data_IF_714515765638
#
_entry.id   IF_714515765638
#
_cell.length_a   1.000
_cell.length_b   1.000
_cell.length_c   1.000
_cell.angle_alpha   90.00
_cell.angle_beta   90.00
_cell.angle_gamma   90.00
#
_symmetry.space_group_name_H-M   'P 1'
#
loop_
_entity.id
_entity.type
_entity.pdbx_description
1 polymer ?
#
# COMPACT_ATOMS: atom_id res chain seq x y z
N UNK A 1 2.46 -37.15 -19.86
CA UNK A 1 2.29 -36.15 -19.49
C UNK A 1 0.87 -35.46 -20.03
N UNK A 2 -0.02 -34.98 -19.06
CA UNK A 2 -1.28 -34.20 -18.97
C UNK A 2 -0.69 -32.99 -20.03
N UNK A 3 -1.40 -32.85 -21.55
CA UNK A 3 -1.61 -31.67 -22.14
C UNK A 3 -1.55 -30.07 -21.01
N UNK A 4 -0.83 -29.16 -20.98
CA UNK A 4 -1.00 -28.24 -20.71
C UNK A 4 -2.14 -27.74 -21.49
N UNK A 5 -3.69 -27.50 -20.18
CA UNK A 5 -4.52 -26.89 -20.77
C UNK A 5 -4.53 -25.64 -21.15
N UNK A 6 -4.83 -24.80 -22.46
CA UNK A 6 -5.06 -23.49 -23.14
C UNK A 6 -4.66 -22.26 -21.83
N UNK A 7 -5.91 -22.27 -21.22
CA UNK A 7 -6.00 -21.70 -19.75
C UNK A 7 -4.77 -21.45 -19.09
N UNK A 8 -4.35 -22.95 -18.95
CA UNK A 8 -3.14 -23.04 -17.85
C UNK A 8 -2.15 -22.37 -18.36
N UNK A 9 -1.56 -22.29 -19.86
CA UNK A 9 -0.41 -21.85 -20.02
C UNK A 9 -0.60 -20.08 -20.46
N UNK A 10 -1.90 -19.63 -20.21
CA UNK A 10 -2.71 -18.32 -20.61
C UNK A 10 -1.95 -17.75 -18.95
N UNK A 11 -2.57 -18.85 -18.34
CA UNK A 11 -2.26 -18.01 -16.34
C UNK A 11 -0.65 -17.86 -16.24
N UNK A 12 -0.05 -18.68 -16.66
CA UNK A 12 1.15 -19.23 -16.78
C UNK A 12 2.25 -17.74 -17.35
N UNK A 13 1.82 -17.47 -18.65
CA UNK A 13 2.07 -16.41 -19.49
C UNK A 13 2.00 -14.91 -18.52
N UNK A 14 0.77 -15.05 -18.17
CA UNK A 14 0.32 -14.11 -17.24
C UNK A 14 1.13 -13.49 -16.11
N UNK A 15 1.12 -14.81 -14.90
CA UNK A 15 2.07 -14.67 -14.24
C UNK A 15 3.60 -14.43 -14.39
N UNK A 16 4.14 -14.65 -15.83
CA UNK A 16 5.42 -14.56 -16.10
C UNK A 16 5.62 -12.81 -16.44
N UNK A 17 4.61 -12.06 -17.21
CA UNK A 17 4.50 -11.01 -17.29
C UNK A 17 4.06 -9.95 -16.23
N UNK A 18 3.68 -10.37 -15.41
CA UNK A 18 3.15 -9.95 -13.81
C UNK A 18 4.25 -9.94 -12.80
N UNK A 19 5.30 -10.80 -12.86
CA UNK A 19 6.37 -11.07 -12.34
C UNK A 19 7.46 -9.60 -12.57
N UNK A 20 7.72 -10.06 -14.14
CA UNK A 20 8.68 -9.03 -15.11
C UNK A 20 8.55 -7.60 -14.70
N UNK A 21 7.22 -7.31 -14.64
CA UNK A 21 7.14 -5.74 -14.40
C UNK A 21 7.05 -5.59 -12.98
N UNK A 22 7.22 -6.32 -11.76
CA UNK A 22 7.09 -5.99 -10.55
C UNK A 22 8.79 -6.14 -10.30
N UNK A 23 9.41 -7.10 -10.87
CA UNK A 23 10.86 -7.11 -10.44
C UNK A 23 11.67 -5.73 -11.29
N UNK A 24 11.15 -6.01 -12.53
CA UNK A 24 11.76 -4.59 -13.80
C UNK A 24 12.02 -3.56 -12.64
N UNK A 25 13.68 -3.13 -12.79
CA UNK A 25 14.13 -1.96 -12.37
C UNK A 25 13.42 -1.47 -10.93
N UNK A 26 13.63 -2.68 -10.25
CA UNK A 26 13.14 -2.69 -8.06
C UNK A 26 13.92 -1.64 -7.74
N UNK A 27 15.15 -0.91 -8.20
CA UNK A 27 15.90 -0.26 -7.12
C UNK A 27 16.31 0.98 -8.21
N UNK A 28 15.53 1.16 -8.86
CA UNK A 28 15.49 2.61 -9.82
C UNK A 28 15.55 3.46 -8.75
N UNK A 29 15.00 3.89 -8.21
CA UNK A 29 15.34 5.06 -7.15
C UNK A 29 15.50 4.87 -5.73
N UNK A 30 16.29 5.54 -5.14
CA UNK A 30 16.95 5.84 -3.66
C UNK A 30 15.71 5.83 -2.80
N UNK A 31 15.67 4.72 -1.50
CA UNK A 31 14.91 4.68 -0.28
C UNK A 31 14.05 5.94 -0.31
N UNK A 32 12.67 5.91 0.01
CA UNK A 32 12.23 7.64 0.22
C UNK A 32 12.04 7.24 1.99
N UNK A 33 11.45 8.36 2.30
CA UNK A 33 11.47 8.47 4.17
C UNK A 33 10.83 7.46 4.27
N UNK A 34 10.06 6.65 4.25
CA UNK A 34 8.78 6.06 4.67
C UNK A 34 9.61 4.16 4.78
N UNK A 35 10.32 4.53 3.42
CA UNK A 35 11.06 3.05 2.85
C UNK A 35 12.45 3.21 3.81
N UNK A 36 12.94 4.43 4.54
CA UNK A 36 14.17 4.61 5.05
C UNK A 36 13.67 4.20 6.58
N UNK A 37 12.43 4.60 7.06
CA UNK A 37 12.62 4.47 8.31
C UNK A 37 12.42 2.74 8.50
N UNK A 38 11.66 1.79 7.72
CA UNK A 38 11.26 0.45 7.41
C UNK A 38 12.24 0.02 7.34
N UNK A 39 13.80 0.62 6.82
CA UNK A 39 14.61 -0.37 6.22
C UNK A 39 15.50 -0.34 7.93
N UNK A 40 15.53 0.96 8.22
CA UNK A 40 16.69 0.95 9.71
C UNK A 40 16.02 0.26 10.95
N UNK A 41 14.53 0.30 10.85
CA UNK A 41 13.93 -0.61 12.38
C UNK A 41 14.03 -2.23 11.92
N UNK A 42 13.92 -2.43 10.82
CA UNK A 42 14.73 -3.67 10.27
C UNK A 42 16.12 -4.62 10.25
N UNK A 43 17.23 -3.28 10.88
CA UNK A 43 18.29 -3.86 11.20
C UNK A 43 18.39 -5.01 11.65
N UNK A 44 19.21 -6.45 11.40
CA UNK A 44 19.11 -7.28 12.14
C UNK A 44 19.79 -7.18 13.79
N UNK A 45 20.57 -6.19 13.56
CA UNK A 45 21.93 -6.01 14.72
C UNK A 45 20.95 -5.08 16.21
N UNK A 46 19.70 -5.07 15.76
CA UNK A 46 19.44 -4.10 16.79
C UNK A 46 18.65 -5.70 17.28
N UNK A 47 18.26 -5.48 19.30
CA UNK A 47 17.50 -6.35 19.70
C UNK A 47 16.09 -6.32 19.40
N UNK A 48 15.37 -7.63 19.69
CA UNK A 48 13.98 -7.41 19.69
C UNK A 48 13.47 -5.74 19.98
N UNK A 49 13.83 -5.80 21.39
CA UNK A 49 12.95 -4.77 22.48
C UNK A 49 13.65 -3.28 21.62
N UNK A 50 14.85 -3.13 20.93
CA UNK A 50 15.05 -1.74 20.42
C UNK A 50 14.29 -1.58 19.24
N UNK A 51 14.14 -2.88 18.26
CA UNK A 51 13.68 -2.73 16.98
C UNK A 51 12.24 -2.48 17.25
N UNK A 52 11.47 -2.79 18.44
CA UNK A 52 10.02 -2.47 18.49
C UNK A 52 10.05 -0.93 19.39
N UNK A 53 10.95 -0.24 19.76
CA UNK A 53 10.62 0.83 20.16
C UNK A 53 10.96 2.06 19.51
N UNK A 54 12.26 1.44 18.17
CA UNK A 54 12.56 2.21 17.37
C UNK A 54 11.11 2.12 15.84
N UNK A 55 10.27 1.12 15.82
CA UNK A 55 8.98 0.68 15.61
C UNK A 55 8.11 2.18 15.84
N UNK A 56 7.87 1.97 16.98
CA UNK A 56 6.55 2.44 18.30
C UNK A 56 7.07 4.37 17.93
N UNK A 57 8.61 4.44 18.00
CA UNK A 57 8.60 6.15 17.96
C UNK A 57 8.59 6.63 16.37
N UNK A 58 8.36 5.74 15.29
CA UNK A 58 8.13 6.32 13.95
C UNK A 58 7.12 6.31 12.84
N UNK A 59 6.59 4.63 13.43
CA UNK A 59 5.26 4.26 12.48
C UNK A 59 4.25 4.54 13.81
N UNK A 60 3.29 4.69 12.62
CA UNK A 60 1.69 3.78 13.66
C UNK A 60 1.13 2.85 13.26
N UNK A 61 1.37 2.14 12.13
CA UNK A 61 0.93 0.64 12.04
C UNK A 61 1.79 -0.62 12.78
N UNK A 62 1.08 -1.68 13.01
CA UNK A 62 1.31 -2.96 13.96
C UNK A 62 2.77 -3.05 13.05
N UNK A 63 3.59 -3.55 14.41
CA UNK A 63 5.52 -3.64 13.78
C UNK A 63 5.40 -5.67 13.28
N UNK A 64 4.31 -6.14 13.10
CA UNK A 64 4.99 -7.84 12.08
C UNK A 64 5.14 -7.44 10.77
N UNK A 65 4.78 -6.07 10.12
CA UNK A 65 5.78 -6.28 8.58
C UNK A 65 7.39 -6.22 9.29
N UNK A 66 7.70 -5.02 9.61
CA UNK A 66 9.30 -5.05 9.95
C UNK A 66 9.97 -5.95 10.95
N UNK A 67 9.50 -6.63 11.26
CA UNK A 67 9.51 -8.27 11.89
C UNK A 67 9.69 -9.43 10.76
N UNK A 68 8.78 -9.07 9.61
CA UNK A 68 9.22 -10.17 8.17
C UNK A 68 9.86 -9.54 7.87
N UNK A 69 10.38 -8.02 7.52
CA UNK A 69 11.45 -7.51 7.12
C UNK A 69 13.05 -7.84 7.62
N UNK A 70 13.17 -7.69 8.72
CA UNK A 70 13.90 -7.97 10.09
C UNK A 70 14.54 -9.46 10.08
N UNK A 71 13.54 -10.53 9.74
CA UNK A 71 13.96 -11.95 9.60
C UNK A 71 14.61 -11.87 8.32
N UNK A 72 13.81 -11.57 7.17
CA UNK A 72 14.74 -11.64 6.08
C UNK A 72 16.30 -11.02 5.69
N UNK A 73 16.32 -10.03 6.46
CA UNK A 73 17.43 -9.39 6.52
C UNK A 73 18.76 -10.26 7.77
N UNK A 74 17.74 -11.02 8.56
CA UNK A 74 18.98 -11.98 8.76
C UNK A 74 19.33 -13.06 8.11
N UNK A 75 18.76 -13.79 7.56
CA UNK A 75 19.08 -14.62 6.38
C UNK A 75 20.21 -14.34 5.11
N UNK A 76 19.33 -13.27 4.43
CA UNK A 76 20.12 -12.79 3.10
C UNK A 76 21.33 -11.60 3.87
N UNK A 77 21.04 -10.73 4.37
CA UNK A 77 22.02 -10.09 4.57
C UNK A 77 21.55 -8.51 4.67
N UNK A 78 21.84 -7.65 5.47
CA UNK A 78 20.97 -6.35 5.72
C UNK A 78 21.62 -5.11 4.47
N UNK A 79 21.04 -5.26 3.11
CA UNK A 79 21.51 -4.62 1.78
C UNK A 79 20.08 -4.03 1.57
N UNK A 80 20.25 -2.36 0.74
CA UNK A 80 20.01 -1.59 0.19
C UNK A 80 18.63 -2.45 -0.79
N UNK A 81 19.72 -3.04 -1.82
CA UNK A 81 19.55 -3.89 -3.00
C UNK A 81 17.64 -5.30 -2.54
N UNK A 82 18.34 -5.82 -1.55
CA UNK A 82 17.29 -7.09 -1.34
C UNK A 82 16.15 -6.07 -0.40
N UNK A 83 15.74 -4.86 0.32
CA UNK A 83 14.93 -4.18 0.87
C UNK A 83 13.36 -4.53 -0.17
N UNK A 84 13.64 -4.15 -1.17
CA UNK A 84 11.96 -4.49 -2.24
C UNK A 84 11.96 -5.34 -2.31
N UNK A 85 12.75 -6.47 -2.00
CA UNK A 85 12.16 -7.96 -2.92
C UNK A 85 11.17 -8.47 -1.81
N UNK A 86 11.02 -8.49 -0.46
CA UNK A 86 10.20 -8.88 0.12
C UNK A 86 8.31 -8.07 0.14
N UNK A 87 8.49 -7.27 -0.38
CA UNK A 87 6.99 -7.00 -0.85
C UNK A 87 6.66 -6.95 -2.33
N UNK A 88 7.42 -7.52 -2.79
CA UNK A 88 7.97 -8.09 -4.48
C UNK A 88 7.18 -8.95 -4.63
N UNK A 89 7.72 -10.34 -3.50
CA UNK A 89 7.30 -11.77 -3.63
C UNK A 89 5.83 -11.70 -2.89
N UNK A 90 5.48 -10.85 -1.86
CA UNK A 90 4.22 -11.28 -1.77
C UNK A 90 3.01 -10.21 -2.29
N UNK A 91 3.80 -9.32 -3.23
CA UNK A 91 2.35 -8.44 -4.60
C UNK A 91 2.82 -10.08 -5.82
N UNK A 92 3.28 -10.81 -6.13
CA UNK A 92 3.31 -12.24 -6.88
C UNK A 92 2.53 -13.16 -6.82
N UNK A 93 2.52 -13.36 -4.97
CA UNK A 93 1.65 -14.20 -4.54
C UNK A 93 -0.09 -13.66 -4.55
N UNK A 94 0.40 -12.13 -4.45
CA UNK A 94 -1.09 -11.46 -4.61
C UNK A 94 -1.95 -11.79 -6.06
N UNK A 95 -0.92 -11.91 -7.22
CA UNK A 95 -1.65 -12.62 -8.44
C UNK A 95 -1.95 -13.63 -8.56
N UNK A 96 -1.50 -14.73 -7.40
CA UNK A 96 -1.93 -15.99 -7.74
C UNK A 96 -2.97 -15.97 -7.06
N UNK A 97 -2.93 -15.47 -5.73
CA UNK A 97 -4.00 -15.43 -4.56
C UNK A 97 -5.32 -15.04 -5.01
N UNK A 98 -5.62 -14.14 -6.11
CA UNK A 98 -6.52 -13.24 -6.76
C UNK A 98 -7.05 -14.41 -7.68
N UNK A 99 -6.04 -14.76 -8.70
CA UNK A 99 -6.68 -15.56 -9.59
C UNK A 99 -7.32 -16.74 -9.34
N UNK A 100 -6.85 -17.77 -7.51
CA UNK A 100 -7.54 -18.63 -7.60
C UNK A 100 -9.04 -18.10 -6.83
N UNK A 101 -8.66 -16.68 -5.90
CA UNK A 101 -10.24 -16.31 -5.65
C UNK A 101 -11.10 -16.51 -6.46
N UNK A 102 -10.84 -15.81 -7.43
CA UNK A 102 -11.90 -15.55 -8.68
C UNK A 102 -12.17 -16.92 -9.26
N UNK A 103 -11.24 -17.77 -9.40
CA UNK A 103 -11.92 -19.45 -10.09
C UNK A 103 -12.64 -20.35 -8.55
N UNK A 104 -12.91 -19.92 -7.46
CA UNK A 104 -13.44 -19.93 -6.56
C UNK A 104 -14.72 -20.24 -6.33
N UNK A 105 -14.74 -18.32 -6.75
CA UNK A 105 -16.27 -17.85 -6.63
C UNK A 105 -17.17 -18.03 -8.15
N UNK A 106 -15.96 -18.25 -9.28
CA UNK A 106 -16.70 -18.68 -10.46
C UNK A 106 -16.84 -19.29 -11.60
N UNK A 107 -17.69 -20.07 -11.96
CA UNK A 107 -17.46 -21.32 -12.63
C UNK A 107 -17.34 -20.90 -14.04
N UNK A 108 -16.96 -19.85 -14.27
CA UNK A 108 -16.48 -19.75 -16.00
C UNK A 108 -14.83 -19.09 -15.52
N UNK A 109 -14.29 -19.02 -16.85
CA UNK A 109 -13.01 -18.18 -17.11
C UNK A 109 -12.72 -16.88 -16.10
N UNK A 110 -13.38 -16.53 -15.66
CA UNK A 110 -13.17 -15.40 -14.92
C UNK A 110 -12.18 -14.88 -14.05
N UNK A 111 -11.58 -15.52 -13.93
CA UNK A 111 -10.23 -16.03 -13.27
C UNK A 111 -9.28 -15.75 -13.68
N UNK A 112 -8.92 -15.59 -15.67
CA UNK A 112 -8.50 -15.73 -16.32
C UNK A 112 -8.42 -14.05 -16.29
N UNK A 113 -9.56 -13.47 -16.72
CA UNK A 113 -9.15 -12.18 -16.45
C UNK A 113 -9.21 -11.80 -15.36
N UNK A 114 -9.62 -11.70 -13.90
CA UNK A 114 -9.14 -11.57 -13.44
C UNK A 114 -7.63 -11.18 -13.18
N UNK A 115 -6.63 -12.61 -13.30
CA UNK A 115 -5.21 -12.73 -13.49
C UNK A 115 -4.63 -12.20 -14.06
N UNK A 116 -5.58 -11.31 -15.71
CA UNK A 116 -4.94 -9.55 -16.63
C UNK A 116 -4.94 -8.61 -15.60
N UNK A 117 -6.11 -8.41 -15.25
CA UNK A 117 -6.46 -7.28 -14.51
C UNK A 117 -5.02 -7.27 -13.12
N UNK A 118 -5.28 -8.24 -12.48
CA UNK A 118 -3.64 -8.27 -11.10
C UNK A 118 -2.39 -7.69 -11.61
N UNK A 119 -1.87 -8.62 -13.19
CA UNK A 119 -0.74 -8.54 -13.39
C UNK A 119 -0.45 -7.20 -14.08
N UNK A 120 -1.34 -6.57 -14.90
CA UNK A 120 -1.15 -5.33 -15.15
C UNK A 120 -1.71 -4.06 -14.16
N UNK A 121 -1.89 -4.29 -13.20
CA UNK A 121 -2.75 -3.51 -12.36
C UNK A 121 -1.50 -2.59 -11.64
N UNK A 122 -1.23 -0.82 -12.48
CA UNK A 122 -0.03 -0.12 -12.27
C UNK A 122 0.02 0.49 -10.44
N UNK A 123 -1.10 0.50 -9.81
CA UNK A 123 -1.21 0.69 -8.53
C UNK A 123 -0.11 -0.33 -7.88
N UNK A 124 -0.62 -1.63 -8.19
CA UNK A 124 -0.13 -2.66 -7.59
C UNK A 124 1.18 -3.13 -7.69
N UNK A 125 1.61 -2.89 -8.87
CA UNK A 125 3.15 -2.88 -9.04
C UNK A 125 3.68 -1.81 -8.75
N UNK A 126 3.40 -0.67 -8.40
CA UNK A 126 4.11 0.30 -7.88
C UNK A 126 4.69 0.28 -6.41
N UNK A 127 3.44 -0.25 -5.55
CA UNK A 127 3.71 -0.70 -4.35
C UNK A 127 4.28 -1.78 -4.14
N UNK A 128 4.37 -2.99 -5.34
CA UNK A 128 5.15 -3.91 -5.05
C UNK A 128 7.00 -4.07 -4.94
N UNK A 129 7.13 -2.25 -5.03
CA UNK A 129 8.11 -1.87 -5.33
C UNK A 129 8.82 -1.10 -4.39
N UNK A 130 7.87 -0.76 -3.28
CA UNK A 130 8.14 0.10 -1.74
C UNK A 130 8.08 -1.37 -1.37
N UNK A 131 9.34 -0.72 0.24
CA UNK A 131 9.80 -1.27 1.02
C UNK A 131 8.57 -1.07 2.46
N UNK A 132 7.45 -1.23 2.00
CA UNK A 132 6.41 -0.86 2.99
C UNK A 132 5.45 -2.10 2.60
N UNK A 133 4.38 -1.91 3.94
CA UNK A 133 3.44 -3.18 4.12
C UNK A 133 2.11 -4.06 3.14
N UNK A 134 1.91 -2.77 2.64
CA UNK A 134 0.64 -2.88 1.70
C UNK A 134 0.89 -3.87 0.58
N UNK A 135 1.84 -4.56 -0.04
CA UNK A 135 1.57 -5.69 -0.93
C UNK A 135 1.62 -6.89 0.09
N UNK A 136 1.71 -6.81 0.88
CA UNK A 136 1.82 -7.69 2.14
C UNK A 136 0.63 -8.17 2.58
N UNK A 137 0.08 -6.36 2.95
CA UNK A 137 -1.35 -6.90 3.35
C UNK A 137 -2.05 -7.43 2.28
N UNK A 138 -2.69 -7.24 1.33
CA UNK A 138 -3.11 -7.67 0.04
C UNK A 138 -3.22 -8.81 -0.49
N UNK A 139 -2.04 -9.35 -0.04
CA UNK A 139 -1.55 -10.92 -0.30
C UNK A 139 -2.68 -11.59 1.08
N UNK A 140 -1.54 -11.54 2.17
CA UNK A 140 -2.68 -11.82 3.52
C UNK A 140 -4.36 -11.95 3.40
N UNK A 141 -5.01 -10.74 2.95
CA UNK A 141 -6.44 -10.57 3.46
C UNK A 141 -7.05 -11.56 2.11
N UNK A 142 -6.07 -11.62 0.76
CA UNK A 142 -6.60 -12.55 -0.02
C UNK A 142 -6.75 -14.24 0.24
N UNK A 143 -5.62 -14.43 1.19
CA UNK A 143 -5.68 -15.70 1.50
C UNK A 143 -6.70 -15.71 2.77
N UNK A 144 -7.05 -14.72 3.12
CA UNK A 144 -8.26 -14.59 4.41
C UNK A 144 -9.74 -15.47 3.75
N UNK A 145 -9.58 -14.25 2.82
CA UNK A 145 -10.99 -14.49 2.11
C UNK A 145 -11.10 -15.73 1.44
N UNK A 146 -9.79 -16.49 0.90
CA UNK A 146 -9.91 -18.12 0.40
C UNK A 146 -10.28 -18.76 1.32
N UNK A 147 -9.65 -18.74 2.88
CA UNK A 147 -9.93 -19.85 3.74
C UNK A 147 -11.40 -19.27 4.28
N UNK A 148 -11.74 -17.93 4.55
CA UNK A 148 -12.80 -18.33 4.84
C UNK A 148 -14.02 -18.83 3.75
N UNK A 149 -13.81 -18.90 2.70
CA UNK A 149 -14.71 -19.42 2.39
C UNK A 149 -14.83 -21.33 2.06
N UNK A 150 -13.19 -21.56 2.22
CA UNK A 150 -12.91 -23.06 2.42
C UNK A 150 -13.34 -23.39 3.27
N UNK A 151 -13.81 -23.00 4.58
CA UNK A 151 -13.99 -23.21 6.47
C UNK A 151 -15.50 -23.56 6.37
N UNK A 152 -16.08 -22.24 5.25
CA UNK A 152 -17.44 -21.97 4.89
C UNK A 152 -18.12 -23.29 4.76
N UNK A 153 -17.61 -23.71 3.45
CA UNK A 153 -18.03 -24.85 2.54
C UNK A 153 -17.66 -26.10 3.37
N UNK A 154 -16.85 -26.30 3.78
CA UNK A 154 -15.89 -27.86 4.53
C UNK A 154 -15.81 -27.36 6.04
N UNK A 155 -16.29 -28.27 6.86
CA UNK A 155 -16.23 -28.00 8.01
C UNK A 155 -14.86 -28.76 8.55
N UNK A 156 -13.89 -28.36 7.96
CA UNK A 156 -12.14 -28.93 8.29
C UNK A 156 -11.69 -27.88 9.47
N UNK A 157 -11.36 -28.19 9.96
CA UNK A 157 -10.32 -27.88 11.53
C UNK A 157 -8.81 -27.08 10.47
N UNK A 158 -8.00 -27.68 9.77
CA UNK A 158 -7.29 -26.96 9.46
C UNK A 158 -8.28 -25.44 8.64
N UNK A 159 -9.17 -25.66 8.05
CA UNK A 159 -9.04 -24.65 7.14
C UNK A 159 -9.69 -23.45 7.99
N UNK A 160 -10.28 -23.94 9.14
CA UNK A 160 -10.78 -22.76 10.21
C UNK A 160 -9.27 -22.47 10.87
N UNK A 161 -8.42 -23.05 11.37
CA UNK A 161 -7.03 -22.37 11.97
C UNK A 161 -6.36 -21.95 11.01
N UNK A 162 -6.05 -21.99 9.71
CA UNK A 162 -5.32 -21.34 8.74
C UNK A 162 -6.22 -19.97 8.31
N UNK A 163 -7.43 -19.70 8.54
CA UNK A 163 -8.74 -18.83 8.42
C UNK A 163 -8.08 -17.49 9.62
N UNK A 164 -7.79 -18.33 11.16
CA UNK A 164 -8.04 -17.44 12.18
C UNK A 164 -6.54 -17.14 11.52
N UNK A 165 -5.46 -18.32 11.61
CA UNK A 165 -4.58 -17.23 11.81
C UNK A 165 -4.27 -16.57 10.21
N UNK A 166 -4.45 -16.27 9.20
CA UNK A 166 -3.95 -15.51 8.38
C UNK A 166 -4.90 -13.93 8.61
N UNK A 167 -6.38 -14.17 9.42
CA UNK A 167 -6.86 -12.96 9.29
C UNK A 167 -6.26 -12.28 10.71
N UNK A 168 -5.58 -12.58 11.20
CA UNK A 168 -4.58 -12.14 12.15
C UNK A 168 -3.48 -11.83 12.22
N UNK A 169 -2.93 -12.60 11.26
CA UNK A 169 -1.86 -11.49 10.78
C UNK A 169 -1.92 -10.79 9.85
N UNK A 170 -3.47 -10.53 8.86
CA UNK A 170 -3.51 -9.52 8.40
C UNK A 170 -3.86 -7.87 9.46
N UNK A 171 -4.29 -8.38 10.97
CA UNK A 171 -4.52 -7.85 11.63
C UNK A 171 -3.44 -6.77 12.03
N UNK A 172 -2.34 -7.81 12.19
CA UNK A 172 -1.36 -7.47 12.57
C UNK A 172 -0.46 -6.71 11.73
N UNK A 173 -0.35 -6.71 10.48
CA UNK A 173 -0.06 -5.82 9.33
C UNK A 173 -0.02 -4.41 9.36
N UNK A 174 -1.55 -4.38 9.48
CA UNK A 174 -2.23 -3.23 9.24
C UNK A 174 -4.02 -2.65 9.91
N UNK A 175 -4.39 -1.97 10.33
CA UNK A 175 -5.85 -1.74 11.43
C UNK A 175 -6.61 -1.64 10.65
N UNK A 176 -7.03 -0.95 8.79
CA UNK A 176 -7.51 -1.46 8.86
C UNK A 176 -7.97 -2.74 7.92
N UNK A 177 -7.40 -3.86 8.64
CA UNK A 177 -7.78 -5.50 8.39
C UNK A 177 -9.01 -5.59 9.38
N UNK A 178 -9.23 -4.59 10.35
CA UNK A 178 -10.68 -4.78 11.28
C UNK A 178 -11.66 -4.39 9.78
N UNK A 179 -11.77 -3.91 9.11
CA UNK A 179 -13.05 -3.99 7.70
C UNK A 179 -13.07 -5.26 7.67
N UNK A 180 -11.81 -6.23 7.12
CA UNK A 180 -12.49 -7.51 6.55
C UNK A 180 -13.04 -8.31 7.78
N UNK A 181 -12.61 -8.58 8.88
CA UNK A 181 -13.40 -8.88 10.29
C UNK A 181 -14.43 -8.78 10.40
N UNK A 182 -15.31 -7.19 10.58
CA UNK A 182 -16.34 -6.73 10.39
C UNK A 182 -17.01 -7.39 8.83
N UNK A 183 -16.78 -7.49 7.72
CA UNK A 183 -16.97 -7.85 6.53
C UNK A 183 -17.52 -9.50 7.03
N UNK A 184 -16.84 -10.27 7.25
CA UNK A 184 -17.14 -11.72 7.88
C UNK A 184 -18.46 -11.64 9.10
N UNK A 185 -18.65 -10.88 9.86
CA UNK A 185 -19.62 -10.94 10.80
C UNK A 185 -21.03 -10.39 10.44
N UNK A 186 -20.56 -9.25 9.69
CA UNK A 186 -21.78 -8.79 8.92
C UNK A 186 -22.58 -10.14 8.04
N UNK A 187 -21.93 -10.25 6.93
CA UNK A 187 -21.99 -11.75 6.10
C UNK A 187 -22.67 -12.66 6.53
N UNK A 188 -21.95 -12.88 8.03
CA UNK A 188 -22.54 -14.80 8.85
C UNK A 188 -23.27 -14.21 9.25
N UNK A 189 -23.92 -12.83 9.74
CA UNK A 189 -24.66 -12.49 10.13
C UNK A 189 -25.81 -12.32 9.66
N UNK A 190 -25.96 -11.87 8.06
CA UNK A 190 -27.13 -12.09 6.93
C UNK A 190 -27.62 -13.24 6.65
N UNK A 191 -27.04 -14.31 6.74
CA UNK A 191 -26.79 -16.00 6.25
C UNK A 191 -27.29 -15.96 7.68
N UNK A 192 -27.13 -15.93 9.10
CA UNK A 192 -28.13 -16.60 10.15
C UNK A 192 -29.74 -15.89 10.08
N UNK A 193 -29.72 -14.74 10.00
CA UNK A 193 -31.01 -14.18 9.52
C UNK A 193 -31.90 -14.76 8.10
N UNK A 194 -31.30 -15.21 7.50
CA UNK A 194 -31.54 -15.71 6.19
C UNK A 194 -31.93 -17.65 6.17
N UNK A 195 -31.42 -17.94 7.03
CA UNK A 195 -31.06 -19.72 7.88
C UNK A 195 -30.27 -20.05 6.57
N UNK A 196 -29.59 -19.58 6.39
CA UNK A 196 -28.70 -20.09 5.35
C UNK A 196 -27.47 -20.64 5.84
N UNK A 197 -27.08 -20.64 6.98
CA UNK A 197 -25.72 -21.22 7.58
C UNK A 197 -25.93 -22.91 7.88
N UNK A 198 -24.73 -23.11 6.95
CA UNK A 198 -24.49 -24.63 7.22
C UNK A 198 -23.69 -25.00 8.05
N UNK A 199 -22.78 -23.95 8.65
CA UNK A 199 -21.56 -24.35 9.36
C UNK A 199 -21.05 -23.24 10.80
N UNK A 200 -22.02 -23.87 11.69
CA UNK A 200 -21.38 -22.91 13.32
C UNK A 200 -20.08 -22.61 13.61
N UNK A 201 -19.39 -23.44 13.15
CA UNK A 201 -18.04 -23.51 13.85
C UNK A 201 -17.45 -22.07 13.20
N UNK A 202 -17.60 -21.45 12.23
CA UNK A 202 -17.42 -20.44 11.90
C UNK A 202 -17.76 -18.71 12.53
N UNK A 203 -18.51 -19.26 13.52
CA UNK A 203 -18.40 -18.42 14.92
C UNK A 203 -17.72 -18.40 15.64
N UNK A 204 -17.05 -19.61 16.08
CA UNK A 204 -15.92 -19.67 16.81
C UNK A 204 -14.57 -19.30 16.66
N UNK A 205 -14.42 -19.42 15.79
CA UNK A 205 -13.21 -18.78 14.58
C UNK A 205 -13.37 -17.18 14.78
N UNK A 206 -14.51 -16.20 14.48
CA UNK A 206 -14.82 -15.23 14.59
C UNK A 206 -14.83 -14.82 15.83
N UNK A 207 -14.99 -15.65 17.16
CA UNK A 207 -14.78 -15.42 18.54
C UNK A 207 -13.54 -15.24 18.94
N UNK A 208 -12.72 -16.25 18.51
CA UNK A 208 -11.42 -16.57 18.57
C UNK A 208 -10.46 -15.18 18.03
N UNK A 209 -10.96 -14.80 17.28
CA UNK A 209 -10.26 -13.64 15.95
C UNK A 209 -10.36 -12.04 16.69
N UNK A 210 -11.54 -12.14 17.09
CA UNK A 210 -12.46 -10.74 18.52
C UNK A 210 -11.54 -10.48 19.10
N UNK A 211 -11.46 -12.09 20.05
CA UNK A 211 -10.81 -11.86 21.37
C UNK A 211 -9.40 -11.74 21.34
N UNK A 212 -8.75 -12.44 20.40
CA UNK A 212 -7.19 -11.56 20.12
C UNK A 212 -7.07 -10.26 19.97
N UNK A 213 -8.05 -9.91 18.83
CA UNK A 213 -7.70 -8.20 18.56
C UNK A 213 -7.79 -7.59 19.65
N UNK A 214 -8.69 -7.83 20.38
CA UNK A 214 -9.00 -7.12 21.45
C UNK A 214 -7.95 -6.98 22.13
N UNK A 215 -7.44 -8.43 23.11
CA UNK A 215 -6.13 -8.30 23.60
C UNK A 215 -4.63 -7.58 23.22
N UNK A 216 -4.61 -7.78 21.67
CA UNK A 216 -3.65 -7.04 21.19
C UNK A 216 -4.23 -5.70 21.33
N UNK A 217 -4.90 -4.94 20.94
CA UNK A 217 -4.68 -3.65 20.96
C UNK A 217 -4.89 -3.16 22.27
N UNK A 218 -5.35 -3.55 23.49
CA UNK A 218 -5.21 -3.38 24.89
C UNK A 218 -3.83 -3.24 25.12
N UNK A 219 -3.12 -4.48 24.79
CA UNK A 219 -1.61 -4.57 25.07
C UNK A 219 -0.72 -3.92 24.31
N UNK A 220 -0.89 -3.75 23.52
CA UNK A 220 -0.07 -2.92 22.13
C UNK A 220 -0.26 -2.18 21.56
N UNK A 221 -0.98 -2.22 20.85
CA UNK A 221 -1.62 -1.26 19.68
C UNK A 221 -1.78 0.56 20.49
N UNK A 222 -2.63 0.11 21.72
CA UNK A 222 -3.28 1.56 22.26
C UNK A 222 -2.53 2.88 22.38
N UNK A 223 -1.49 2.50 22.82
CA UNK A 223 0.10 3.74 23.11
C UNK A 223 0.70 3.57 21.80
N UNK A 224 0.60 3.22 20.49
CA UNK A 224 0.56 3.62 18.76
C UNK A 224 -0.40 4.64 18.20
N UNK A 225 -1.01 4.73 19.02
CA UNK A 225 -2.32 5.76 18.63
C UNK A 225 -2.28 7.15 18.81
N UNK A 226 -1.26 8.02 18.21
CA UNK A 226 -1.01 9.55 18.39
C UNK A 226 -1.94 10.18 17.81
N UNK A 227 -2.32 11.19 18.53
CA UNK A 227 -3.42 12.59 18.28
C UNK A 227 -2.78 13.15 16.69
N UNK A 228 -3.27 13.25 15.99
CA UNK A 228 -2.84 13.81 14.97
C UNK A 228 -2.64 13.09 13.43
N UNK A 229 -3.13 13.97 12.75
CA UNK A 229 -2.56 13.01 11.16
C UNK A 229 -2.22 14.55 10.21
N UNK A 230 -1.75 14.20 9.11
CA UNK A 230 -1.10 14.84 8.24
C UNK A 230 -1.94 13.91 7.14
N UNK A 231 -2.60 12.87 7.17
CA UNK A 231 -4.21 13.20 6.24
C UNK A 231 -4.44 14.19 5.83
N UNK A 232 -5.40 14.47 5.22
CA UNK A 232 -6.53 15.50 5.08
C UNK A 232 -7.44 15.01 4.84
N UNK A 233 -8.51 15.66 5.46
CA UNK A 233 -9.88 15.47 4.79
C UNK A 233 -10.26 14.87 2.99
N UNK A 234 -11.02 14.03 2.69
CA UNK A 234 -11.24 13.59 1.11
C UNK A 234 -11.88 14.92 0.86
N UNK A 235 -10.95 15.65 -0.23
CA UNK A 235 -11.72 16.59 -1.46
C UNK A 235 -13.04 16.04 -2.26
N UNK A 236 -13.45 16.39 -2.94
CA UNK A 236 -14.80 16.56 -3.86
C UNK A 236 -14.49 15.66 -4.93
N UNK A 237 -12.73 15.79 -5.51
CA UNK A 237 -12.40 14.76 -6.46
C UNK A 237 -12.50 13.21 -5.81
N UNK A 238 -12.64 12.87 -4.56
CA UNK A 238 -12.59 11.84 -4.44
C UNK A 238 -14.23 11.03 -4.26
N UNK A 239 -14.95 11.76 -4.01
CA UNK A 239 -16.36 11.61 -4.26
C UNK A 239 -16.61 11.71 -5.83
N UNK A 240 -16.06 11.44 -6.85
CA UNK A 240 -16.37 11.56 -8.13
C UNK A 240 -15.25 10.72 -8.68
N UNK A 241 -14.50 9.70 -8.08
CA UNK A 241 -14.26 8.89 -8.41
C UNK A 241 -13.37 7.92 -7.49
N UNK A 242 -13.48 7.88 -6.11
CA UNK A 242 -13.48 6.94 -5.51
C UNK A 242 -11.83 6.04 -5.14
N UNK A 243 -10.91 6.87 -5.68
CA UNK A 243 -9.66 6.87 -5.84
C UNK A 243 -9.03 5.89 -7.35
N UNK A 244 -10.26 5.34 -8.05
CA UNK A 244 -10.42 5.17 -9.25
C UNK A 244 -9.23 5.38 -10.44
N UNK A 245 -9.11 7.03 -10.14
CA UNK A 245 -7.92 7.52 -10.99
C UNK A 245 -6.36 6.91 -10.66
N UNK A 246 -6.50 6.43 -9.37
CA UNK A 246 -5.15 6.24 -8.59
C UNK A 246 -4.84 4.82 -8.91
N UNK A 247 -5.83 3.52 -8.55
CA UNK A 247 -5.95 2.00 -8.74
C UNK A 247 -5.68 1.70 -9.71
N UNK A 248 -6.12 2.99 -10.97
CA UNK A 248 -5.82 2.14 -12.99
C UNK A 248 -5.37 2.96 -13.51
N UNK A 249 -4.42 4.46 -12.61
CA UNK A 249 -3.42 4.74 -13.40
C UNK A 249 -3.97 6.19 -14.46
N UNK A 250 -4.94 6.67 -14.39
CA UNK A 250 -5.83 7.81 -15.32
C UNK A 250 -7.34 8.20 -15.13
N UNK A 251 -7.47 9.28 -15.11
CA UNK A 251 -9.06 9.70 -14.69
C UNK A 251 -9.58 8.74 -15.74
N UNK A 252 -9.31 8.49 -16.70
CA UNK A 252 -10.20 8.29 -18.18
C UNK A 252 -10.00 6.83 -17.90
N UNK A 253 -9.20 6.05 -17.59
CA UNK A 253 -9.06 4.47 -17.18
C UNK A 253 -10.20 4.20 -16.04
N UNK A 254 -9.78 5.00 -14.74
CA UNK A 254 -10.70 4.91 -13.42
C UNK A 254 -11.94 4.95 -13.35
N UNK A 255 -12.32 6.14 -14.49
CA UNK A 255 -14.32 6.46 -14.67
C UNK A 255 -14.76 5.41 -15.73
N UNK A 256 -13.89 4.37 -16.43
CA UNK A 256 -14.61 3.70 -16.91
C UNK A 256 -14.30 2.32 -16.61
N UNK A 257 -13.17 1.52 -15.39
CA UNK A 257 -13.70 1.17 -14.77
C UNK A 257 -14.97 1.18 -13.36
N UNK A 258 -14.92 2.11 -12.69
CA UNK A 258 -16.13 2.50 -12.00
C UNK A 258 -17.46 2.64 -13.15
N UNK A 259 -17.60 2.83 -13.89
CA UNK A 259 -18.82 2.39 -14.86
C UNK A 259 -19.20 1.35 -15.18
N UNK A 260 -17.81 0.75 -15.30
CA UNK A 260 -18.22 -0.74 -15.47
C UNK A 260 -18.62 -1.31 -13.90
N UNK A 261 -17.92 -1.21 -12.86
CA UNK A 261 -18.69 -1.65 -11.96
C UNK A 261 -19.61 -1.41 -11.25
N UNK A 262 -20.35 -0.82 -11.06
CA UNK A 262 -21.58 0.02 -11.12
C UNK A 262 -22.47 -0.75 -12.07
N UNK A 263 -22.28 -0.58 -13.30
CA UNK A 263 -23.40 -0.87 -14.18
C UNK A 263 -23.44 -2.65 -13.71
N UNK A 264 -22.65 -3.36 -13.65
CA UNK A 264 -22.48 -4.81 -13.41
C UNK A 264 -23.28 -5.22 -12.34
N UNK A 265 -22.86 -4.25 -10.91
CA UNK A 265 -23.29 -4.36 -9.52
C UNK A 265 -24.88 -3.80 -10.03
N UNK A 266 -25.74 -3.23 -10.73
CA UNK A 266 -26.75 -2.53 -10.65
C UNK A 266 -27.92 -4.20 -11.66
N UNK A 267 -26.76 -4.54 -12.48
CA UNK A 267 -27.71 -5.77 -13.57
C UNK A 267 -27.85 -6.70 -12.57
N UNK A 268 -26.88 -6.96 -11.81
CA UNK A 268 -26.90 -8.73 -10.83
C UNK A 268 -26.60 -8.63 -9.78
N UNK A 269 -27.76 -6.86 -9.12
CA UNK A 269 -28.11 -6.92 -7.96
C UNK A 269 -28.90 -7.83 -6.90
N UNK A 270 -29.58 -8.68 -8.01
CA UNK A 270 -30.75 -9.73 -7.31
C UNK A 270 -29.96 -10.74 -6.99
N UNK A 271 -28.63 -11.11 -7.49
CA UNK A 271 -27.92 -12.12 -6.85
C UNK A 271 -26.94 -11.47 -5.30
N UNK A 272 -26.57 -10.43 -5.45
CA UNK A 272 -26.26 -9.36 -4.47
C UNK A 272 -27.13 -9.92 -2.91
N UNK A 273 -28.56 -9.42 -3.40
CA UNK A 273 -29.48 -9.66 -2.34
C UNK A 273 -29.67 -10.80 -1.57
N UNK A 274 -29.71 -12.00 -2.86
CA UNK A 274 -29.85 -13.43 -3.21
C UNK A 274 -28.76 -14.25 -1.98
N UNK A 275 -27.70 -12.97 -1.16
CA UNK A 275 -26.74 -13.94 -0.47
C UNK A 275 -26.21 -15.35 -1.22
N UNK A 276 -25.73 -15.00 -2.30
CA UNK A 276 -24.56 -15.87 -2.82
C UNK A 276 -23.51 -15.44 -2.58
N UNK A 277 -22.26 -16.29 -2.75
CA UNK A 277 -21.09 -16.35 -2.33
C UNK A 277 -20.48 -15.01 -3.17
N UNK A 278 -20.63 -14.49 -3.68
CA UNK A 278 -20.66 -12.70 -4.21
C UNK A 278 -20.52 -11.52 -3.53
N UNK A 279 -21.65 -11.65 -2.40
CA UNK A 279 -22.50 -11.05 -1.77
C UNK A 279 -20.71 -10.86 -0.62
N UNK A 280 -20.53 -11.78 -0.49
CA UNK A 280 -19.42 -11.19 0.73
C UNK A 280 -18.14 -9.76 -0.08
N UNK A 281 -17.98 -10.32 -1.19
CA UNK A 281 -17.43 -9.80 -1.84
C UNK A 281 -17.69 -7.96 -1.82
N UNK A 282 -18.73 -8.32 -2.62
CA UNK A 282 -19.38 -7.00 -2.44
C UNK A 282 -19.46 -5.96 -1.15
N UNK A 283 -19.91 -6.96 -0.23
CA UNK A 283 -20.50 -5.99 1.12
C UNK A 283 -18.54 -5.39 1.71
N UNK A 284 -17.56 -6.68 1.39
CA UNK A 284 -16.50 -6.04 1.50
C UNK A 284 -15.66 -4.74 0.85
N UNK A 285 -16.49 -4.66 -0.19
CA UNK A 285 -16.04 -3.37 -1.53
C UNK A 285 -16.94 -2.36 -0.62
N UNK A 286 -18.09 -2.23 -0.29
CA UNK A 286 -18.87 -1.28 0.32
C UNK A 286 -18.11 -0.63 1.63
N UNK A 287 -18.00 -2.08 2.80
CA UNK A 287 -17.19 -1.56 4.14
C UNK A 287 -15.69 -0.95 3.85
N UNK A 288 -14.75 -1.20 2.93
CA UNK A 288 -13.96 -0.71 2.46
C UNK A 288 -13.82 1.07 2.19
N UNK A 289 -14.78 1.31 2.00
CA UNK A 289 -14.97 2.76 1.78
C UNK A 289 -15.99 3.73 2.88
N UNK A 290 -17.25 2.70 2.98
CA UNK A 290 -17.71 3.26 4.43
C UNK A 290 -17.00 3.21 5.91
N UNK A 291 -16.51 2.15 6.08
CA UNK A 291 -15.69 2.35 7.39
C UNK A 291 -14.70 3.76 8.00
N UNK A 292 -13.90 3.81 6.76
CA UNK A 292 -12.69 4.87 6.75
C UNK A 292 -13.23 6.01 6.40
N UNK A 293 -14.38 6.02 5.59
CA UNK A 293 -15.08 7.39 5.72
C UNK A 293 -16.27 7.96 7.03
N UNK A 294 -16.67 7.18 7.62
CA UNK A 294 -16.81 7.75 9.02
C UNK A 294 -15.88 7.87 10.09
N UNK A 295 -14.58 7.00 10.39
CA UNK A 295 -14.15 7.40 11.09
C UNK A 295 -13.31 8.57 10.49
N UNK A 296 -12.97 8.96 9.27
CA UNK A 296 -12.08 10.30 9.22
C UNK A 296 -13.16 11.41 9.33
N UNK A 297 -14.14 11.53 9.01
CA UNK A 297 -15.02 12.47 9.92
C UNK A 297 -15.59 12.75 11.13
N UNK A 298 -15.39 11.43 11.83
CA UNK A 298 -16.15 11.42 13.08
C UNK A 298 -14.80 11.62 14.22
N UNK A 299 -13.56 11.20 13.58
CA UNK A 299 -12.31 11.30 14.73
C UNK A 299 -11.42 11.94 14.26
N UNK A 300 -10.70 11.17 13.02
CA UNK A 300 -9.43 12.02 12.67
C UNK A 300 -9.36 11.62 10.62
N UNK A 301 -8.91 12.33 9.92
CA UNK A 301 -8.85 12.03 8.83
C UNK A 301 -7.44 10.76 8.85
N UNK A 302 -8.08 9.99 7.66
CA UNK A 302 -6.91 8.84 7.97
C UNK A 302 -7.09 7.87 6.45
N UNK A 303 -8.46 8.43 5.56
CA UNK A 303 -8.79 7.60 4.39
C UNK A 303 -7.94 8.42 3.22
N UNK A 304 -6.70 7.26 2.90
CA UNK A 304 -5.81 7.68 1.33
C UNK A 304 -5.86 6.41 0.63
N UNK A 305 -5.27 6.39 -0.33
CA UNK A 305 -5.54 5.06 -1.47
C UNK A 305 -4.71 4.20 -0.99
N UNK A 306 -3.70 4.30 -0.68
CA UNK A 306 -2.46 3.40 -0.30
C UNK A 306 -2.71 2.09 1.02
N UNK A 307 -3.43 2.67 2.25
CA UNK A 307 -4.53 2.60 2.92
C UNK A 307 -5.54 1.29 2.55
N UNK A 308 -6.14 1.74 1.99
CA UNK A 308 -7.30 0.63 1.17
C UNK A 308 -7.00 0.21 -0.05
N UNK A 309 -5.75 -0.29 -0.22
CA UNK A 309 -5.27 -1.08 -1.28
C UNK A 309 -5.70 -2.14 -1.50
N UNK A 310 -6.72 -2.97 -0.68
CA UNK A 310 -7.32 -3.95 -0.40
C UNK A 310 -9.08 -4.15 -1.37
N UNK A 311 -8.98 -2.99 -1.42
CA UNK A 311 -10.17 -2.58 -2.30
C UNK A 311 -9.75 -3.17 -3.81
N UNK A 312 -8.84 -3.39 -4.20
CA UNK A 312 -8.44 -3.60 -5.89
C UNK A 312 -9.18 -5.35 -5.63
N UNK A 313 -9.16 -5.99 -5.05
CA UNK A 313 -9.71 -7.30 -4.70
C UNK A 313 -10.88 -7.50 -5.58
N UNK A 314 -12.29 -6.56 -4.05
CA UNK A 314 -13.48 -6.97 -4.68
C UNK A 314 -13.63 -6.17 -6.18
N UNK A 315 -12.81 -5.12 -6.10
CA UNK A 315 -13.43 -4.75 -7.69
C UNK A 315 -12.68 -5.66 -8.70
N UNK A 316 -11.71 -5.91 -8.70
CA UNK A 316 -11.36 -6.87 -9.96
C UNK A 316 -11.96 -7.95 -9.47
N UNK A 317 -12.34 -8.54 -8.94
CA UNK A 317 -13.48 -9.77 -8.50
C UNK A 317 -14.62 -9.73 -9.18
N UNK A 318 -15.69 -8.55 -8.62
CA UNK A 318 -16.73 -8.19 -9.07
C UNK A 318 -16.97 -8.05 -10.61
N UNK A 319 -15.98 -7.29 -11.38
CA UNK A 319 -15.77 -6.85 -12.44
C UNK A 319 -15.91 -8.10 -13.50
N UNK A 320 -14.62 -9.17 -13.11
CA UNK A 320 -14.38 -10.26 -13.47
C UNK A 320 -15.45 -11.40 -13.72
N UNK A 321 -16.14 -11.79 -12.39
CA UNK A 321 -17.13 -12.61 -12.41
C UNK A 321 -18.55 -12.02 -13.09
N UNK A 322 -19.13 -10.63 -13.05
CA UNK A 322 -20.43 -10.00 -13.41
C UNK A 322 -20.13 -10.04 -14.62
N UNK A 323 -19.11 -9.91 -15.18
CA UNK A 323 -18.42 -9.63 -17.05
C UNK A 323 -18.97 -11.05 -17.56
N UNK A 324 -18.56 -12.52 -17.12
CA UNK A 324 -18.47 -13.47 -17.30
C UNK A 324 -19.51 -14.35 -17.20
N UNK A 325 -20.32 -13.33 -16.31
CA UNK A 325 -22.46 -13.74 -16.35
C UNK A 325 -22.92 -13.31 -17.38
N UNK A 326 -22.64 -12.00 -17.97
CA UNK A 326 -23.36 -11.65 -19.37
C UNK A 326 -23.79 -12.68 -20.32
N UNK A 327 -24.67 -12.63 -20.72
CA UNK A 327 -25.06 -13.41 -21.63
C UNK A 327 -24.65 -13.22 -23.06
N UNK A 328 -24.94 -12.15 -23.07
CA UNK A 328 -24.33 -11.06 -24.34
C UNK A 328 -23.04 -11.33 -25.06
N UNK A 329 -22.46 -12.31 -25.51
CA UNK A 329 -21.35 -12.33 -26.32
C UNK A 329 -20.67 -11.00 -26.21
N UNK A 330 -21.26 -10.53 -27.10
CA UNK A 330 -21.25 -9.11 -28.09
C UNK A 330 -20.63 -7.96 -26.93
N UNK A 331 -21.40 -7.79 -25.61
CA UNK A 331 -21.30 -6.86 -24.96
C UNK A 331 -20.26 -7.15 -24.26
N UNK A 332 -20.09 -8.96 -23.96
CA UNK A 332 -18.70 -9.33 -22.70
C UNK A 332 -17.75 -8.90 -23.44
N UNK A 333 -17.40 -9.24 -24.55
CA UNK A 333 -16.24 -9.55 -25.39
C UNK A 333 -16.18 -7.31 -25.32
N UNK A 334 -16.82 -6.51 -25.75
CA UNK A 334 -16.22 -5.49 -25.74
C UNK A 334 -16.04 -4.49 -24.25
N UNK A 335 -16.25 -5.41 -23.26
CA UNK A 335 -15.88 -4.94 -22.08
C UNK A 335 -14.41 -5.52 -21.69
N UNK A 336 -14.27 -6.80 -21.86
CA UNK A 336 -13.29 -7.28 -22.03
C UNK A 336 -12.25 -6.92 -22.46
N UNK A 337 -12.21 -6.28 -23.73
CA UNK A 337 -11.52 -6.02 -25.14
C UNK A 337 -11.09 -4.37 -24.52
N UNK A 338 -11.72 -3.54 -23.99
CA UNK A 338 -12.05 -2.06 -23.49
C UNK A 338 -10.96 -2.10 -22.04
N UNK A 339 -11.34 -2.79 -21.55
CA UNK A 339 -10.71 -3.23 -19.86
C UNK A 339 -9.25 -3.10 -19.99
N UNK A 340 -8.85 -4.70 -21.18
CA UNK A 340 -7.55 -5.12 -21.58
C UNK A 340 -6.83 -3.58 -22.03
N UNK A 341 -7.44 -2.60 -23.20
CA UNK A 341 -6.97 -2.12 -23.81
C UNK A 341 -6.48 -0.94 -22.98
N UNK A 342 -7.52 -0.48 -21.85
CA UNK A 342 -7.12 0.81 -21.01
C UNK A 342 -6.29 0.24 -19.95
N UNK A 343 -5.90 -0.67 -19.55
CA UNK A 343 -5.34 -1.44 -18.49
C UNK A 343 -4.14 -0.82 -19.33
N UNK A 344 -3.92 -1.51 -20.33
CA UNK A 344 -2.45 -1.30 -21.34
C UNK A 344 -1.81 -0.29 -21.39
N UNK A 345 -2.77 0.81 -21.77
CA UNK A 345 -2.58 1.84 -22.36
C UNK A 345 -1.74 2.70 -21.27
N UNK A 346 -1.80 2.41 -19.75
CA UNK A 346 -1.05 2.90 -18.48
C UNK A 346 0.53 2.62 -18.80
N UNK A 347 0.71 1.71 -19.55
CA UNK A 347 2.21 1.32 -20.10
C UNK A 347 3.13 2.14 -20.82
N UNK A 348 2.56 3.02 -21.89
CA UNK A 348 2.29 3.70 -23.12
C UNK A 348 2.28 5.15 -23.02
N UNK A 349 2.03 5.49 -21.37
CA UNK A 349 1.94 7.13 -20.82
C UNK A 349 3.32 7.60 -20.11
N UNK A 350 3.74 8.83 -20.75
CA UNK A 350 4.81 9.62 -20.24
C UNK A 350 5.20 9.35 -18.51
N UNK A 351 4.17 9.68 -18.07
CA UNK A 351 3.97 9.59 -16.32
C UNK A 351 4.78 8.36 -16.64
N UNK A 352 4.15 6.85 -16.41
CA UNK A 352 4.68 5.47 -16.22
C UNK A 352 5.81 5.36 -17.15
N UNK A 353 6.01 5.64 -18.39
CA UNK A 353 7.42 5.48 -18.92
C UNK A 353 8.63 6.17 -18.02
N UNK A 354 8.44 7.58 -17.79
CA UNK A 354 9.38 8.42 -16.73
C UNK A 354 9.86 7.42 -15.19
N UNK A 355 8.41 6.39 -14.67
CA UNK A 355 8.41 5.82 -13.46
C UNK A 355 9.41 4.55 -13.53
N UNK A 356 9.14 3.69 -14.99
CA UNK A 356 9.84 2.41 -15.02
C UNK A 356 10.96 2.72 -15.81
N UNK A 357 11.31 4.02 -16.40
CA UNK A 357 12.46 3.55 -17.62
C UNK A 357 13.51 4.87 -17.17
N UNK A 358 12.88 6.27 -16.30
CA UNK A 358 13.80 7.66 -15.89
C UNK A 358 14.58 7.35 -14.51
N UNK A 359 14.51 6.23 -14.14
CA UNK A 359 14.99 5.96 -12.50
C UNK A 359 14.83 7.47 -10.95
N UNK A 360 13.10 7.52 -11.41
CA UNK A 360 12.65 8.39 -10.55
C UNK A 360 11.06 7.95 -10.51
N UNK A 361 10.36 7.95 -9.01
CA UNK A 361 9.31 7.83 -8.70
C UNK A 361 8.49 9.09 -8.81
N UNK A 362 7.88 9.61 -10.14
CA UNK A 362 6.85 10.61 -10.27
C UNK A 362 6.04 11.41 -8.74
N UNK A 363 5.99 10.73 -8.16
CA UNK A 363 5.00 10.69 -7.13
C UNK A 363 5.82 10.68 -5.58
N UNK A 364 7.06 10.94 -5.63
CA UNK A 364 7.98 10.71 -4.25
C UNK A 364 8.65 12.12 -4.59
N UNK A 365 8.90 12.89 -3.22
CA UNK A 365 9.77 13.70 -2.84
C UNK A 365 11.37 12.76 -3.31
N UNK A 366 12.12 14.07 -4.02
CA UNK A 366 13.63 13.34 -4.27
C UNK A 366 14.28 13.77 -2.94
N UNK A 367 14.51 13.36 -2.01
CA UNK A 367 14.96 13.53 -0.71
C UNK A 367 16.38 13.05 -0.59
N UNK A 368 16.71 11.49 -0.81
CA UNK A 368 17.54 11.13 -0.89
C UNK A 368 18.74 12.30 -2.01
N UNK A 369 18.11 12.59 -3.26
CA UNK A 369 19.39 13.39 -4.29
C UNK A 369 19.53 14.12 -3.93
N UNK A 370 18.70 15.30 -3.06
CA UNK A 370 19.22 16.89 -2.46
C UNK A 370 20.14 16.72 -1.09
N UNK A 371 20.26 15.22 -0.67
CA UNK A 371 21.12 14.92 0.01
C UNK A 371 22.47 14.47 -0.50
N UNK A 372 22.54 14.33 -1.57
CA UNK A 372 23.54 14.07 -2.54
C UNK A 372 24.35 15.29 -2.75
N UNK A 373 22.93 15.93 -3.53
CA UNK A 373 23.89 18.01 -3.86
C UNK A 373 24.06 18.38 -3.07
N UNK A 374 24.16 18.01 -1.47
CA UNK A 374 24.26 18.95 -0.05
C UNK A 374 25.85 18.04 -0.32
N UNK A 375 25.72 16.84 -0.14
CA UNK A 375 27.73 16.64 0.01
C UNK A 375 28.11 16.83 -1.05
N UNK A 376 27.89 16.73 -2.34
CA UNK A 376 28.55 17.10 -3.53
C UNK A 376 29.35 18.76 -3.35
N UNK A 377 28.32 19.38 -2.45
CA UNK A 377 28.69 21.13 -2.52
C UNK A 377 29.81 21.12 -1.56
N UNK A 378 31.00 22.02 -2.03
CA UNK A 378 32.12 22.42 -1.53
C UNK A 378 32.25 23.25 -0.06
N UNK A 379 30.71 23.24 -0.09
CA UNK A 379 30.43 24.13 1.05
C UNK A 379 29.81 23.24 2.36
N UNK A 380 31.02 23.30 3.62
CA UNK A 380 31.23 22.06 5.03
C UNK A 380 30.69 22.87 5.81
N UNK A 381 30.48 24.03 5.80
CA UNK A 381 30.02 25.13 7.04
C UNK A 381 28.67 25.57 6.61
N UNK A 382 27.42 24.85 7.15
CA UNK A 382 26.39 24.78 6.57
C UNK A 382 25.12 24.34 7.83
N UNK A 383 24.29 25.01 8.14
CA UNK A 383 22.55 24.57 8.82
C UNK A 383 21.98 23.90 7.68
N UNK A 384 21.38 22.77 8.41
CA UNK A 384 20.56 21.68 7.35
C UNK A 384 19.12 22.11 7.80
N UNK A 385 18.00 22.45 7.35
CA UNK A 385 16.75 22.76 7.38
C UNK A 385 16.23 21.86 6.55
N UNK A 386 15.09 21.05 7.09
CA UNK A 386 14.12 20.01 6.60
C UNK A 386 12.41 20.73 6.59
N UNK A 387 11.97 21.07 5.51
CA UNK A 387 10.53 22.06 6.09
C UNK A 387 9.57 21.11 5.11
N UNK A 388 8.56 21.29 5.60
CA UNK A 388 8.00 21.26 7.22
C UNK A 388 8.15 19.99 7.60
N UNK A 389 8.65 18.81 7.76
CA UNK A 389 9.33 17.68 8.57
C UNK A 389 9.58 18.46 9.77
N UNK A 390 10.25 19.32 9.69
CA UNK A 390 10.82 19.71 11.49
C UNK A 390 10.04 19.38 12.48
N UNK A 391 8.46 19.08 12.29
CA UNK A 391 7.55 18.17 13.65
C UNK A 391 7.64 16.71 13.83
N UNK A 392 8.05 16.24 12.52
CA UNK A 392 8.13 14.71 12.53
C UNK A 392 9.84 13.88 12.76
N UNK A 393 10.56 14.73 12.39
CA UNK A 393 12.11 14.69 12.65
C UNK A 393 12.38 14.40 13.86
N UNK A 394 12.00 13.47 14.67
CA UNK A 394 12.74 12.88 15.63
C UNK A 394 14.21 12.42 15.70
N UNK A 395 14.46 12.46 17.04
CA UNK A 395 16.13 11.90 17.04
C UNK A 395 16.18 9.95 16.58
N UNK A 396 15.22 9.76 16.16
CA UNK A 396 15.20 7.83 15.70
C UNK A 396 15.03 8.62 14.05
N UNK A 397 14.35 9.15 13.78
CA UNK A 397 14.31 9.78 12.11
C UNK A 397 15.64 10.16 11.78
N UNK A 398 17.03 10.96 12.42
CA UNK A 398 17.57 11.19 12.21
C UNK A 398 18.92 10.04 12.06
N UNK A 399 18.79 9.24 13.05
CA UNK A 399 19.40 7.83 13.55
C UNK A 399 19.16 7.15 11.80
N UNK A 400 17.84 7.07 11.38
CA UNK A 400 17.37 5.87 10.33
C UNK A 400 18.26 7.00 9.21
N UNK A 401 17.78 8.12 8.65
CA UNK A 401 18.33 8.97 7.40
C UNK A 401 20.34 8.11 7.35
N UNK A 402 20.66 9.00 8.83
CA UNK A 402 22.30 8.52 9.30
C UNK A 402 22.43 7.21 8.77
N UNK A 403 21.91 6.33 9.30
CA UNK A 403 22.61 4.91 8.70
C UNK A 403 22.05 4.37 7.34
N UNK A 404 21.01 4.82 6.63
CA UNK A 404 20.88 5.08 5.30
C UNK A 404 22.24 5.76 4.98
N UNK A 405 22.15 6.81 4.97
CA UNK A 405 23.78 7.46 4.03
C UNK A 405 24.77 6.80 4.11
N UNK A 406 25.33 6.06 5.64
CA UNK A 406 25.84 5.31 5.67
C UNK A 406 26.20 4.23 4.54
N UNK A 407 25.10 3.52 4.10
CA UNK A 407 24.94 2.21 3.64
C UNK A 407 24.99 2.63 1.94
N UNK A 408 24.48 4.14 1.26
CA UNK A 408 24.66 4.52 0.36
C UNK A 408 26.30 5.43 0.03
N UNK A 409 27.13 5.19 1.43
CA UNK A 409 28.36 5.42 1.18
C UNK A 409 28.60 7.42 0.93
N UNK A 410 27.79 8.02 1.63
CA UNK A 410 27.88 9.51 1.84
C UNK A 410 28.34 9.86 3.18
N UNK A 411 29.59 10.15 2.70
CA UNK A 411 30.41 10.76 4.35
C UNK A 411 29.70 11.64 5.00
N UNK A 412 29.07 11.93 4.70
CA UNK A 412 28.02 13.42 5.83
C UNK A 412 27.35 12.47 7.19
N UNK A 413 28.31 13.32 8.03
CA UNK A 413 26.90 13.23 9.04
C UNK A 413 26.26 14.69 9.46
N UNK A 414 24.98 14.34 8.73
CA UNK A 414 23.62 15.26 8.99
C UNK A 414 23.63 15.31 10.57
N UNK A 415 24.42 16.72 10.70
CA UNK A 415 23.73 17.28 12.34
C UNK A 415 23.34 18.28 11.82
N UNK A 416 21.91 17.24 11.85
CA UNK A 416 20.29 17.92 11.93
C UNK A 416 19.84 19.03 12.94
N UNK A 417 20.82 19.86 13.10
CA UNK A 417 20.33 20.75 14.39
C UNK A 417 19.02 21.66 13.83
N UNK A 418 17.70 20.77 14.37
CA UNK A 418 16.45 21.48 14.71
C UNK A 418 16.19 22.53 15.22
N UNK A 419 16.93 22.79 16.09
CA UNK A 419 16.64 23.87 17.34
C UNK A 419 16.65 25.33 16.83
N UNK A 420 15.48 25.96 16.75
CA UNK A 420 15.03 27.41 16.52
C UNK A 420 16.47 28.34 15.98
N UNK A 421 16.35 28.98 15.23
CA UNK A 421 16.64 29.83 14.21
C UNK A 421 17.69 30.95 15.04
N UNK A 422 17.59 30.57 16.20
CA UNK A 422 18.32 32.33 16.99
C UNK A 422 19.75 32.17 17.77
N UNK A 423 19.82 30.85 16.91
CA UNK A 423 22.08 30.27 17.19
C UNK A 423 22.45 29.73 15.64
N UNK A 424 22.33 30.10 14.54
CA UNK A 424 22.78 29.29 13.90
C UNK A 424 24.26 29.43 13.88
N UNK A 425 24.91 27.70 13.94
CA UNK A 425 26.00 28.05 13.96
C UNK A 425 27.03 28.56 12.83
N UNK A 426 26.47 28.84 11.51
CA UNK A 426 26.93 29.03 10.65
C UNK A 426 26.04 30.14 9.47
N UNK A 427 27.40 30.97 8.67
CA UNK A 427 26.42 31.49 7.42
C UNK A 427 25.27 31.44 6.55
N UNK A 428 26.13 30.13 6.61
CA UNK A 428 24.96 29.15 5.47
C UNK A 428 24.17 28.11 5.89
N UNK A 429 23.22 28.16 4.60
CA UNK A 429 21.82 27.56 5.00
C UNK A 429 21.25 26.83 4.14
N UNK A 430 21.16 25.27 4.33
CA UNK A 430 20.73 24.34 3.49
C UNK A 430 18.82 24.17 3.92
N UNK A 431 18.10 24.37 2.87
CA UNK A 431 16.55 24.28 2.96
C UNK A 431 15.98 22.80 2.27
N UNK A 432 15.89 21.89 2.92
CA UNK A 432 15.04 20.93 2.16
C UNK A 432 13.70 21.41 2.06
N UNK A 433 12.76 21.76 1.42
CA UNK A 433 11.61 22.14 0.81
C UNK A 433 10.66 21.13 0.42
N UNK A 434 9.79 20.56 1.11
CA UNK A 434 8.91 19.81 0.43
C UNK A 434 7.40 19.44 -0.14
N UNK A 435 7.14 19.76 -0.90
CA UNK A 435 5.89 20.25 -1.65
C UNK A 435 4.70 19.86 -1.35
N UNK A 436 4.12 18.98 -0.62
CA UNK A 436 2.82 18.39 -0.41
C UNK A 436 2.40 18.83 1.14
N UNK A 437 3.13 19.71 1.95
CA UNK A 437 3.15 20.13 3.21
C UNK A 437 3.14 21.83 2.85
N UNK A 438 2.30 22.23 3.52
CA UNK A 438 2.04 23.81 3.08
C UNK A 438 3.52 24.96 2.23
N UNK A 439 2.86 25.12 1.41
CA UNK A 439 3.93 25.49 1.00
C UNK A 439 4.28 27.28 1.63
N UNK A 440 3.99 28.30 2.57
CA UNK A 440 4.21 28.84 3.65
C UNK A 440 4.96 28.71 4.16
N UNK A 441 5.49 27.72 4.63
CA UNK A 441 6.72 26.97 5.58
C UNK A 441 7.74 27.14 4.80
N UNK A 442 7.93 27.15 3.66
CA UNK A 442 9.36 27.45 2.69
C UNK A 442 10.04 28.53 2.22
N UNK A 443 9.35 29.61 3.07
CA UNK A 443 9.56 31.12 2.80
C UNK A 443 11.13 31.03 3.51
N UNK A 444 12.01 31.90 3.12
CA UNK A 444 13.38 32.20 3.87
C UNK A 444 13.25 33.27 4.89
N UNK A 445 13.67 32.82 5.35
CA UNK A 445 13.98 34.21 6.95
C UNK A 445 14.61 35.11 6.31
N UNK A 446 13.99 36.59 6.92
CA UNK A 446 14.27 37.52 6.10
C UNK A 446 15.66 38.10 6.17
N UNK A 447 16.78 37.48 6.90
CA UNK A 447 17.86 37.82 7.01
C UNK A 447 18.57 36.70 5.93
N UNK A 448 17.68 36.08 5.29
CA UNK A 448 18.82 35.25 4.64
C UNK A 448 18.33 35.59 3.29
N UNK A 449 19.81 35.58 1.89
CA UNK A 449 19.22 35.66 0.60
C UNK A 449 19.51 34.21 0.04
N UNK A 450 18.96 34.10 -0.99
CA UNK A 450 19.25 32.47 -1.88
C UNK A 450 20.26 33.06 -2.75
N UNK A 451 21.45 32.07 -2.52
CA UNK A 451 22.24 31.93 -3.42
C UNK A 451 21.98 31.25 -4.41
N UNK A 452 21.27 29.71 -3.92
CA UNK A 452 21.02 28.60 -4.99
C UNK A 452 20.24 27.82 -5.23
N UNK A 453 19.12 27.96 -5.95
CA UNK A 453 17.84 27.22 -5.98
C UNK A 453 17.83 25.76 -6.79
N UNK A 454 17.56 24.68 -6.45
CA UNK A 454 17.81 23.19 -7.26
C UNK A 454 16.34 23.16 -6.70
N UNK A 455 15.43 22.47 -8.02
CA UNK A 455 14.19 22.64 -8.41
C UNK A 455 14.02 20.94 -8.52
N UNK A 456 14.28 19.67 -7.37
CA UNK A 456 13.56 18.63 -7.84
C UNK A 456 11.85 18.21 -7.84
N UNK A 457 12.17 17.15 -8.05
CA UNK A 457 10.84 16.33 -8.23
C UNK A 457 9.95 16.45 -6.65
N UNK A 458 9.00 17.47 -6.25
CA UNK A 458 7.99 17.36 -5.33
C UNK A 458 9.12 17.94 -3.77
N UNK A 459 9.99 18.42 -4.18
CA UNK A 459 10.89 18.94 -3.59
C UNK A 459 11.98 20.00 -3.74
N UNK A 460 12.15 20.84 -3.29
CA UNK A 460 12.88 22.33 -3.54
C UNK A 460 13.84 22.77 -2.60
N UNK A 461 15.41 22.42 -3.11
CA UNK A 461 16.58 22.44 -2.70
C UNK A 461 17.04 24.10 -2.14
N UNK A 462 17.16 24.49 -1.12
CA UNK A 462 17.86 26.13 -1.52
C UNK A 462 18.92 25.91 -0.52
N UNK A 463 19.99 26.88 -1.14
CA UNK A 463 21.03 27.31 -0.53
C UNK A 463 20.82 28.94 0.00
N UNK A 464 21.08 29.34 0.78
CA UNK A 464 21.22 30.64 1.08
C UNK A 464 22.28 31.01 2.22
N UNK A 465 22.39 32.39 2.65
CA UNK A 465 23.38 32.61 3.19
C UNK A 465 22.83 34.18 4.08
N UNK A 466 23.55 34.86 4.92
CA UNK A 466 23.37 35.52 5.46
C UNK A 466 23.36 37.04 4.89
N UNK A 467 22.35 37.95 5.20
CA UNK A 467 22.70 38.96 4.16
C UNK A 467 23.55 40.08 5.65
N UNK A 468 24.33 40.31 4.52
CA UNK A 468 25.43 41.26 6.02
C UNK A 468 24.64 42.68 5.75
#
# INVERSE_FOLDING_TARGET
>A
MKSLTFSTLLIFLLLVLGVTFRLYNINFDNLWIDEISSFWISNPDFDFKESYLNHKSLEQTPYLFNLIIKFFFTIFGYDINLARIIPCIFSIFGILSVTYLSKLLSKKNAYIFSAFLISFNIFLINYSQELRVYSTLFFFINISLIFFYKSYENDNKINHSIFIIVTLFSILLHPFSIILYITYCLYTFLLLLNSKIENKTIFVSLVIILLFSILYYIFYFQDSLKPGTWVKQPELKFFTNFYFSKFFGSRLVGLFFLITLIFLSFKYFSKIIRLEKITLIFIFLILSYIVPLIYTYMIQPILISRYIIFVLIPIIILISHFTFELENNKIKFYIIFALCLFTLSNFVTEQTFKQFYKDRRVYKPEFVKSLKIIDDSNNKNYTLKVNPVQKILTNPWISAVNNYLDHIKIEQNLDINFKKYKKLKYENIWIICVHDLNKNDCALPNQFISIEHFKLNRLDLILASHST
#
